data_IF_992215053464
#
_entry.id   IF_992215053464
#
_cell.length_a   1.000
_cell.length_b   1.000
_cell.length_c   1.000
_cell.angle_alpha   90.00
_cell.angle_beta   90.00
_cell.angle_gamma   90.00
#
_symmetry.space_group_name_H-M   'P 1'
#
loop_
_entity.id
_entity.type
_entity.pdbx_description
1 polymer ?
#
# COMPACT_ATOMS: atom_id res chain seq x y z
N UNK A 1 -6.71 16.02 10.54
CA UNK A 1 -5.97 16.65 9.54
C UNK A 1 -4.39 15.13 10.05
N UNK A 2 -4.49 14.61 8.79
CA UNK A 2 -4.18 12.83 9.05
C UNK A 2 -1.90 13.29 8.10
N UNK A 3 -2.06 12.68 9.20
CA UNK A 3 -0.09 12.57 8.71
C UNK A 3 -0.33 11.73 7.34
N UNK A 4 0.72 11.61 6.53
CA UNK A 4 0.88 10.79 5.24
C UNK A 4 1.01 9.13 5.82
N UNK A 5 0.39 8.28 5.47
CA UNK A 5 0.42 6.96 5.69
C UNK A 5 1.58 6.30 5.06
N UNK A 6 2.56 5.89 5.41
CA UNK A 6 4.02 4.75 4.46
C UNK A 6 3.73 3.39 4.88
N UNK A 7 3.55 2.99 3.76
CA UNK A 7 3.49 1.46 3.33
C UNK A 7 4.70 0.72 3.04
N UNK A 8 5.50 0.33 3.94
CA UNK A 8 6.83 -0.12 3.44
C UNK A 8 6.83 -1.46 2.14
N UNK A 9 7.28 -1.37 1.13
CA UNK A 9 7.09 -2.34 0.15
C UNK A 9 8.14 -3.31 0.14
N UNK A 10 9.41 -3.27 0.75
CA UNK A 10 10.66 -4.13 0.98
C UNK A 10 10.39 -5.57 1.32
N UNK A 11 9.20 -6.07 1.32
CA UNK A 11 9.44 -7.60 2.06
C UNK A 11 8.51 -8.11 0.88
N UNK A 12 8.95 -8.70 -0.47
CA UNK A 12 8.09 -9.13 -1.51
C UNK A 12 9.02 -10.31 -2.20
N UNK A 13 8.25 -11.04 -2.43
CA UNK A 13 8.88 -12.56 -3.14
C UNK A 13 9.76 -12.40 -4.43
N UNK A 14 9.35 -10.80 -5.19
CA UNK A 14 10.82 -10.66 -6.70
C UNK A 14 11.91 -10.70 -5.89
N UNK A 15 12.62 -10.57 -4.64
CA UNK A 15 13.67 -10.50 -3.71
C UNK A 15 14.08 -11.83 -3.60
N UNK A 16 15.41 -12.23 -4.08
CA UNK A 16 15.48 -13.74 -4.02
C UNK A 16 16.17 -14.17 -2.67
N UNK A 17 16.74 -12.93 -2.02
CA UNK A 17 16.55 -13.20 -0.41
C UNK A 17 15.49 -13.14 0.39
N UNK A 18 14.19 -12.87 0.12
CA UNK A 18 13.09 -12.65 0.97
C UNK A 18 12.33 -14.01 0.68
N UNK A 19 12.28 -14.09 -0.99
CA UNK A 19 11.89 -15.28 -1.58
C UNK A 19 12.35 -16.71 -0.69
N UNK A 20 13.62 -16.67 -1.15
CA UNK A 20 13.91 -18.01 -0.19
C UNK A 20 13.89 -18.05 1.42
N UNK A 21 13.84 -16.53 2.07
CA UNK A 21 13.17 -16.81 3.33
C UNK A 21 11.96 -16.94 3.69
N UNK A 22 11.08 -16.74 2.73
CA UNK A 22 9.36 -16.87 3.08
C UNK A 22 9.81 -18.68 2.58
N UNK A 23 10.13 -19.52 2.02
CA UNK A 23 10.26 -20.72 1.29
C UNK A 23 10.48 -21.93 2.43
N UNK A 24 11.87 -20.73 3.25
CA UNK A 24 12.46 -21.78 4.87
C UNK A 24 12.02 -21.84 5.64
N UNK A 25 10.95 -20.62 6.09
CA UNK A 25 10.58 -19.85 7.13
C UNK A 25 12.06 -19.01 7.94
N UNK A 26 13.01 -19.01 7.27
CA UNK A 26 13.91 -17.63 7.74
C UNK A 26 13.75 -16.82 8.22
N UNK A 27 13.62 -16.15 9.40
CA UNK A 27 13.29 -15.03 10.19
C UNK A 27 14.11 -14.19 9.80
N UNK A 28 15.26 -14.32 9.31
CA UNK A 28 16.36 -13.15 9.58
C UNK A 28 16.67 -12.16 8.18
N UNK A 29 16.45 -12.73 7.48
CA UNK A 29 16.22 -11.30 6.14
C UNK A 29 15.04 -10.40 6.20
N UNK A 30 13.70 -11.21 6.57
CA UNK A 30 12.48 -10.79 7.11
C UNK A 30 12.75 -9.76 8.00
N UNK A 31 12.94 -9.90 9.16
CA UNK A 31 13.28 -8.96 10.67
C UNK A 31 14.00 -8.05 10.22
N UNK A 32 15.34 -8.15 9.45
CA UNK A 32 16.23 -7.09 9.13
C UNK A 32 15.58 -6.15 8.34
N UNK A 33 14.86 -6.67 6.77
CA UNK A 33 14.18 -5.43 6.31
C UNK A 33 12.81 -4.77 6.97
N UNK A 34 12.05 -5.72 7.89
CA UNK A 34 11.32 -4.94 8.42
C UNK A 34 11.30 -3.72 9.83
N UNK A 35 13.34 -4.15 10.00
CA UNK A 35 13.51 -3.50 11.28
C UNK A 35 13.80 -2.22 10.33
N UNK A 36 14.53 -2.52 9.12
CA UNK A 36 14.94 -1.06 7.91
C UNK A 36 13.85 -0.22 8.11
N UNK A 37 12.68 -0.73 7.70
CA UNK A 37 11.98 -0.28 7.09
C UNK A 37 11.03 0.54 8.34
N UNK A 38 10.96 0.25 9.66
CA UNK A 38 10.39 0.86 10.77
C UNK A 38 11.15 1.84 11.01
N UNK A 39 12.92 1.86 10.86
CA UNK A 39 13.46 2.54 11.62
C UNK A 39 13.15 3.93 10.44
N UNK A 40 12.97 3.66 9.48
CA UNK A 40 12.91 4.97 8.43
C UNK A 40 11.27 5.23 8.28
N UNK A 41 10.58 5.01 9.14
CA UNK A 41 9.23 5.52 9.34
C UNK A 41 7.82 4.90 8.61
N UNK A 42 8.35 3.75 8.00
CA UNK A 42 7.20 2.89 7.93
C UNK A 42 5.81 2.66 8.99
N UNK A 43 4.44 3.18 8.71
CA UNK A 43 3.54 3.28 9.32
C UNK A 43 3.05 1.67 9.31
N UNK A 44 2.98 1.27 8.38
CA UNK A 44 2.70 -0.30 7.34
C UNK A 44 4.08 -1.21 7.23
N UNK A 45 4.02 -2.27 7.31
CA UNK A 45 4.77 -3.29 6.72
C UNK A 45 4.36 -4.05 5.37
N UNK A 46 4.24 -3.96 4.34
CA UNK A 46 3.85 -4.88 3.24
C UNK A 46 4.58 -5.91 3.24
N UNK A 47 3.79 -7.31 3.12
CA UNK A 47 4.19 -8.70 3.11
C UNK A 47 3.47 -9.17 2.09
N UNK A 48 4.20 -9.38 1.17
CA UNK A 48 4.10 -9.90 -0.15
C UNK A 48 4.59 -11.52 -0.34
N UNK A 49 4.00 -12.35 -0.77
CA UNK A 49 4.00 -13.70 -0.69
C UNK A 49 4.32 -14.15 -1.96
N UNK A 50 3.69 -13.32 -2.75
CA UNK A 50 3.79 -13.96 -4.18
C UNK A 50 2.25 -14.82 -4.17
N UNK A 51 1.99 -15.19 -5.42
CA UNK A 51 0.83 -16.19 -5.60
C UNK A 51 0.68 -17.31 -4.70
N UNK A 52 1.70 -17.77 -4.27
CA UNK A 52 1.88 -18.92 -2.97
C UNK A 52 1.36 -19.85 -3.09
N UNK A 53 0.36 -20.51 -4.20
CA UNK A 53 -0.84 -21.28 -4.54
C UNK A 53 -0.90 -22.53 -3.58
N UNK A 54 0.15 -23.32 -3.45
CA UNK A 54 0.29 -24.69 -2.36
C UNK A 54 0.30 -24.33 -1.14
N UNK A 55 1.26 -23.15 -0.91
CA UNK A 55 1.11 -23.26 1.18
C UNK A 55 1.48 -22.15 1.31
N UNK A 56 0.60 -21.06 0.83
CA UNK A 56 0.20 -19.49 1.19
C UNK A 56 -0.48 -19.60 2.34
N UNK A 57 -1.41 -20.27 2.56
CA UNK A 57 -1.93 -20.42 3.97
C UNK A 57 -0.60 -20.23 5.27
N UNK A 58 -0.25 -21.44 5.10
CA UNK A 58 1.09 -21.54 6.27
C UNK A 58 2.21 -20.58 6.23
N UNK A 59 2.31 -19.78 4.87
CA UNK A 59 3.63 -19.06 4.57
C UNK A 59 2.74 -17.57 5.04
N UNK A 60 1.74 -17.34 4.88
CA UNK A 60 1.06 -15.55 5.54
C UNK A 60 0.87 -16.00 7.41
N UNK A 61 0.76 -17.25 7.55
CA UNK A 61 0.35 -17.22 9.13
C UNK A 61 1.64 -17.03 9.66
N UNK A 62 2.45 -17.80 9.18
CA UNK A 62 3.87 -17.99 10.05
C UNK A 62 4.47 -16.16 9.50
N UNK A 63 4.61 -15.90 8.58
CA UNK A 63 5.24 -14.57 8.30
C UNK A 63 4.42 -13.15 9.30
N UNK A 64 2.71 -13.46 9.02
CA UNK A 64 2.25 -12.48 10.51
C UNK A 64 2.69 -12.00 12.04
N UNK A 65 2.54 -14.03 12.31
CA UNK A 65 3.18 -14.25 13.85
C UNK A 65 4.78 -13.79 14.03
N UNK A 66 5.30 -14.31 12.90
CA UNK A 66 6.84 -14.01 13.18
C UNK A 66 7.06 -12.39 13.51
N UNK A 67 6.57 -11.64 12.21
CA UNK A 67 6.86 -10.09 12.32
C UNK A 67 6.26 -9.45 13.74
N UNK A 68 4.87 -10.10 13.99
CA UNK A 68 4.43 -9.10 15.09
C UNK A 68 5.17 -9.92 16.47
N UNK A 69 5.49 -10.60 16.32
CA UNK A 69 5.94 -11.15 17.97
C UNK A 69 7.49 -10.47 18.13
N UNK A 70 7.32 -10.05 16.92
CA UNK A 70 9.59 -9.25 16.74
C UNK A 70 9.02 -7.75 17.17
N UNK A 71 8.27 -7.40 16.65
CA UNK A 71 7.88 -5.63 16.27
C UNK A 71 7.10 -5.14 16.78
N UNK A 72 6.22 -5.91 17.94
CA UNK A 72 5.57 -5.35 18.98
C UNK A 72 3.96 -4.97 18.07
N UNK A 73 3.79 -5.86 17.67
CA UNK A 73 2.21 -6.26 16.56
C UNK A 73 2.39 -4.78 15.91
N UNK A 74 3.71 -4.82 15.08
CA UNK A 74 3.52 -3.53 13.76
C UNK A 74 2.35 -4.05 12.84
N UNK A 75 1.47 -2.74 12.14
CA UNK A 75 0.58 -2.87 10.96
C UNK A 75 1.64 -3.68 9.97
N UNK A 76 0.38 -4.64 9.49
CA UNK A 76 0.97 -4.86 8.30
C UNK A 76 -0.13 -5.33 6.69
N UNK A 77 0.48 -5.08 5.85
CA UNK A 77 -0.56 -4.74 4.58
C UNK A 77 -0.42 -6.93 4.62
N UNK A 78 -1.07 -7.49 4.07
CA UNK A 78 -1.06 -8.37 3.63
C UNK A 78 -1.51 -8.72 2.13
N UNK A 79 -0.40 -8.68 1.34
CA UNK A 79 -0.04 -8.53 -0.35
C UNK A 79 0.09 -10.12 -1.05
N UNK A 80 -0.74 -10.87 -1.61
CA UNK A 80 -1.05 -11.64 -2.29
C UNK A 80 -2.28 -11.94 -3.11
N UNK A 81 -2.35 -12.13 -4.17
CA UNK A 81 -3.96 -12.78 -5.09
C UNK A 81 -4.37 -13.71 -4.15
N UNK A 82 -3.62 -14.88 -3.43
CA UNK A 82 -4.42 -16.06 -2.66
C UNK A 82 -5.34 -15.45 -1.65
N UNK A 83 -6.43 -15.39 -1.86
CA UNK A 83 -7.40 -15.19 -0.68
C UNK A 83 -7.29 -16.40 0.70
N UNK A 84 -6.95 -17.21 0.25
CA UNK A 84 -7.38 -18.17 1.53
C UNK A 84 -6.00 -17.41 2.35
N UNK A 85 -4.56 -17.32 1.72
CA UNK A 85 -3.44 -16.60 2.49
C UNK A 85 -3.75 -15.71 2.88
N UNK A 86 -4.47 -15.14 2.30
CA UNK A 86 -4.84 -13.40 3.47
C UNK A 86 -6.02 -14.29 4.27
N UNK A 87 -6.81 -14.84 3.94
CA UNK A 87 -7.46 -14.88 5.37
C UNK A 87 -7.19 -15.93 6.57
N UNK A 88 -5.87 -16.69 6.28
CA UNK A 88 -5.27 -17.54 7.01
C UNK A 88 -4.08 -16.61 7.53
N UNK A 89 -3.93 -15.57 7.32
CA UNK A 89 -3.31 -14.15 8.04
C UNK A 89 -3.86 -13.53 8.80
N UNK A 90 -5.08 -13.00 8.77
CA UNK A 90 -5.98 -12.63 9.36
C UNK A 90 -6.81 -12.65 10.42
N UNK A 91 -6.88 -13.88 10.41
CA UNK A 91 -7.30 -15.38 11.49
C UNK A 91 -6.64 -15.03 12.66
N UNK A 92 -4.79 -14.96 12.61
CA UNK A 92 -3.54 -15.31 13.60
C UNK A 92 -3.44 -13.00 13.45
N UNK A 93 -3.50 -12.32 13.10
CA UNK A 93 -3.69 -11.30 12.87
C UNK A 93 -3.88 -10.41 14.86
N UNK A 94 -2.93 -9.97 14.97
CA UNK A 94 -3.41 -8.76 16.15
C UNK A 94 -2.85 -7.42 16.01
N UNK A 95 -4.40 -6.75 16.43
CA UNK A 95 -5.03 -5.60 15.93
C UNK A 95 -4.93 -4.43 16.64
N UNK A 96 -4.12 -4.75 17.98
CA UNK A 96 -3.91 -3.55 19.45
C UNK A 96 -3.32 -2.69 18.53
N UNK A 97 -1.94 -2.49 17.83
CA UNK A 97 -1.34 -1.33 16.95
C UNK A 97 -2.04 -1.17 15.73
N UNK A 98 -3.11 -1.17 15.34
CA UNK A 98 -3.74 -1.43 14.04
C UNK A 98 -4.05 -2.00 13.56
N UNK A 99 -5.53 -2.22 12.71
CA UNK A 99 -6.22 -3.01 11.93
C UNK A 99 -5.36 -3.63 10.32
N UNK A 100 -5.35 -4.82 10.03
CA UNK A 100 -4.41 -5.45 8.83
C UNK A 100 -4.67 -4.72 7.71
N UNK A 101 -4.20 -3.88 6.70
CA UNK A 101 -4.56 -4.30 5.49
C UNK A 101 -4.55 -5.10 4.45
N UNK A 102 -5.99 -5.25 3.34
CA UNK A 102 -6.35 -6.24 2.81
C UNK A 102 -5.03 -5.66 1.67
N UNK A 103 -4.25 -6.10 0.65
CA UNK A 103 -3.79 -5.79 -0.78
C UNK A 103 -4.27 -6.94 -1.67
N UNK A 104 -5.03 -6.62 -2.26
CA UNK A 104 -5.71 -5.71 -2.69
C UNK A 104 -7.62 -6.00 -3.10
N UNK A 105 -8.38 -5.70 -2.63
CA UNK A 105 -9.48 -6.18 -4.09
C UNK A 105 -9.18 -5.19 -5.17
N UNK A 106 -10.84 -5.47 -6.35
CA UNK A 106 -10.21 -4.56 -7.49
C UNK A 106 -12.03 -5.22 -7.97
N UNK A 107 -12.23 -4.09 -8.79
CA UNK A 107 -13.79 -4.24 -9.56
C UNK A 107 -13.83 -5.51 -10.44
N UNK A 108 -13.12 -6.23 -10.24
CA UNK A 108 -13.34 -7.55 -10.92
C UNK A 108 -13.33 -8.84 -10.20
N UNK A 109 -12.31 -9.57 -10.46
CA UNK A 109 -12.56 -10.87 -10.07
C UNK A 109 -12.33 -11.29 -8.39
N UNK A 110 -11.67 -9.92 -7.81
CA UNK A 110 -11.23 -9.66 -6.31
C UNK A 110 -12.28 -8.85 -5.58
N UNK A 111 -13.40 -8.80 -6.38
CA UNK A 111 -14.31 -7.66 -5.24
C UNK A 111 -14.97 -8.31 -4.35
N UNK A 112 -14.97 -9.69 -4.36
CA UNK A 112 -15.10 -10.35 -2.82
C UNK A 112 -14.45 -10.15 -1.88
N UNK A 113 -13.42 -9.74 -2.09
CA UNK A 113 -12.22 -9.30 -0.74
C UNK A 113 -12.94 -8.64 -0.09
N UNK A 114 -13.82 -7.36 -0.21
CA UNK A 114 -14.71 -6.88 0.81
C UNK A 114 -15.45 -7.10 1.60
N UNK A 115 -15.74 -8.36 1.45
CA UNK A 115 -17.11 -9.09 2.63
C UNK A 115 -15.70 -9.59 3.24
N UNK A 116 -14.78 -10.21 3.11
CA UNK A 116 -13.71 -10.52 4.09
C UNK A 116 -13.09 -9.44 4.78
N UNK A 117 -12.48 -7.98 4.18
CA UNK A 117 -12.51 -7.21 5.28
C UNK A 117 -14.00 -6.89 6.30
N UNK A 118 -14.71 -6.96 5.68
CA UNK A 118 -16.28 -6.87 7.15
C UNK A 118 -15.61 -7.68 8.06
N UNK A 119 -15.81 -9.35 7.62
CA UNK A 119 -15.70 -10.15 8.39
C UNK A 119 -14.64 -9.91 9.30
N UNK A 120 -13.54 -9.41 9.38
CA UNK A 120 -12.05 -9.19 9.96
C UNK A 120 -11.97 -8.14 10.68
N UNK A 121 -12.49 -7.22 10.61
CA UNK A 121 -12.47 -5.53 10.55
C UNK A 121 -11.47 -5.03 10.26
N UNK A 122 -11.06 -5.41 8.76
CA UNK A 122 -9.89 -4.92 8.74
C UNK A 122 -9.71 -3.98 7.28
N UNK A 123 -8.28 -2.94 6.92
CA UNK A 123 -8.63 -1.89 6.06
C UNK A 123 -8.29 -3.13 4.66
N UNK A 124 -8.56 -2.27 3.52
CA UNK A 124 -8.88 -3.16 2.48
C UNK A 124 -8.23 -1.81 1.21
N UNK A 125 -7.25 -2.06 0.57
CA UNK A 125 -7.07 -1.52 -1.15
C UNK A 125 -7.47 -1.50 -1.69
N UNK A 126 -8.61 -1.01 -2.37
CA UNK A 126 -9.68 -0.68 -3.56
C UNK A 126 -8.57 -0.34 -5.11
N UNK A 127 -8.23 -1.65 -5.61
CA UNK A 127 -7.93 -0.99 -7.04
C UNK A 127 -8.99 -0.76 -8.13
N UNK A 128 -8.86 0.87 -8.49
CA UNK A 128 -9.62 1.18 -9.75
C UNK A 128 -9.86 0.70 -10.70
N UNK A 129 -9.52 -0.44 -10.72
CA UNK A 129 -9.14 -1.56 -11.69
C UNK A 129 -9.95 -2.65 -11.90
N UNK A 130 -10.34 -2.85 -13.36
CA UNK A 130 -11.08 -4.45 -13.19
C UNK A 130 -10.64 -5.39 -14.16
N UNK A 131 -10.52 -5.30 -15.31
CA UNK A 131 -9.07 -6.06 -16.22
C UNK A 131 -8.44 -4.82 -17.06
N UNK A 132 -7.38 -5.22 -17.07
CA UNK A 132 -6.32 -4.45 -17.78
C UNK A 132 -6.14 -2.71 -17.06
N UNK A 133 -5.42 -1.74 -18.12
CA UNK A 133 -5.57 -0.48 -17.12
C UNK A 133 -6.55 0.68 -17.63
N UNK A 134 -7.47 0.92 -16.77
CA UNK A 134 -8.12 1.74 -17.01
C UNK A 134 -8.19 3.11 -18.21
N UNK A 135 -8.99 3.44 -19.54
CA UNK A 135 -8.93 4.00 -20.11
C UNK A 135 -8.30 5.22 -19.66
N UNK A 136 -8.92 6.19 -18.75
CA UNK A 136 -9.26 7.75 -18.18
C UNK A 136 -9.68 7.63 -16.77
N UNK A 137 -9.76 8.55 -16.10
CA UNK A 137 -10.13 9.16 -15.19
C UNK A 137 -11.44 8.69 -14.78
N UNK A 138 -12.30 8.95 -15.51
CA UNK A 138 -13.58 8.84 -15.68
C UNK A 138 -13.86 7.20 -15.07
N UNK A 139 -13.65 6.18 -15.71
CA UNK A 139 -13.41 4.76 -16.08
C UNK A 139 -12.89 4.36 -14.24
N UNK A 140 -11.71 4.84 -13.81
CA UNK A 140 -11.34 4.86 -12.54
C UNK A 140 -12.59 5.32 -11.22
N UNK A 141 -12.74 6.29 -11.66
CA UNK A 141 -14.00 7.10 -10.90
C UNK A 141 -15.30 6.03 -10.24
N UNK A 142 -15.43 5.57 -12.12
CA UNK A 142 -16.48 4.40 -11.78
C UNK A 142 -16.29 2.90 -11.01
N UNK A 143 -15.18 2.67 -11.54
CA UNK A 143 -14.61 1.49 -10.65
C UNK A 143 -14.75 1.67 -9.03
N UNK A 144 -14.14 3.07 -8.62
CA UNK A 144 -14.14 3.59 -7.35
C UNK A 144 -15.31 3.39 -6.63
N UNK A 145 -16.32 3.82 -7.37
CA UNK A 145 -17.92 3.75 -6.86
C UNK A 145 -18.79 2.75 -7.19
N UNK A 146 -18.14 1.46 -8.09
CA UNK A 146 -18.90 -0.11 -7.94
C UNK A 146 -18.11 -0.42 -6.29
N UNK A 147 -16.88 -0.13 -6.66
CA UNK A 147 -16.02 -1.04 -4.98
C UNK A 147 -16.75 -0.68 -3.61
N UNK A 148 -16.71 0.90 -3.69
CA UNK A 148 -17.31 1.75 -2.39
C UNK A 148 -18.76 0.72 -2.23
N UNK A 149 -19.70 0.65 -2.83
CA UNK A 149 -21.18 -0.25 -2.61
C UNK A 149 -20.79 -1.41 -2.25
N UNK A 150 -19.94 -2.06 -2.85
CA UNK A 150 -19.79 -3.29 -2.12
C UNK A 150 -19.03 -3.44 -0.84
N UNK A 151 -18.15 -2.35 -0.67
CA UNK A 151 -17.78 -2.38 0.77
C UNK A 151 -18.48 -1.97 1.38
N UNK A 152 -19.56 -1.09 1.40
CA UNK A 152 -20.64 -0.77 2.28
C UNK A 152 -21.38 -1.65 2.71
N UNK A 153 -21.80 -2.44 1.78
CA UNK A 153 -22.86 -4.04 1.40
C UNK A 153 -21.96 -4.48 2.48
N UNK A 154 -20.71 -5.07 2.88
CA UNK A 154 -19.91 -5.59 3.06
C UNK A 154 -19.30 -5.34 4.54
N UNK A 155 -20.23 -4.18 5.23
CA UNK A 155 -20.09 -3.41 6.40
C UNK A 155 -18.47 -3.17 6.76
N UNK A 156 -17.67 -2.96 5.81
CA UNK A 156 -16.77 -1.93 5.84
C UNK A 156 -16.88 -0.21 6.19
N UNK A 157 -16.00 0.15 6.91
CA UNK A 157 -16.21 1.66 7.08
C UNK A 157 -15.12 2.07 5.46
N UNK A 158 -16.04 2.91 5.19
CA UNK A 158 -15.71 3.78 4.20
C UNK A 158 -13.86 4.58 4.68
N UNK A 159 -13.45 4.76 5.77
CA UNK A 159 -12.55 5.30 6.16
C UNK A 159 -11.09 3.99 6.31
N UNK A 160 -11.69 2.85 6.44
CA UNK A 160 -11.29 1.56 5.66
C UNK A 160 -10.75 1.08 4.36
N UNK A 161 -10.91 2.25 3.40
CA UNK A 161 -10.99 1.66 2.16
C UNK A 161 -9.84 2.64 1.54
N UNK A 162 -8.92 2.32 1.31
CA UNK A 162 -7.77 2.93 0.20
C UNK A 162 -7.79 2.37 -1.46
N UNK A 163 -8.00 4.04 -2.08
CA UNK A 163 -9.26 3.05 -3.45
C UNK A 163 -6.89 3.57 -3.72
N UNK A 164 -6.51 2.88 -4.98
CA UNK A 164 -5.85 2.95 -5.65
C UNK A 164 -6.14 2.64 -6.93
N UNK A 165 -5.72 4.63 -7.36
CA UNK A 165 -5.99 4.82 -9.02
C UNK A 165 -5.55 3.84 -10.05
N UNK A 166 -4.28 3.09 -9.78
CA UNK A 166 -3.34 2.16 -10.63
C UNK A 166 -2.15 3.53 -10.86
N UNK A 167 -1.43 3.14 -10.04
CA UNK A 167 0.31 3.88 -10.70
C UNK A 167 0.73 3.04 -11.58
N UNK A 168 1.11 3.99 -12.87
CA UNK A 168 1.51 3.39 -13.75
C UNK A 168 3.01 4.13 -14.08
N UNK A 169 3.60 2.76 -15.03
CA UNK A 169 5.07 3.29 -15.08
C UNK A 169 5.16 4.62 -16.27
N UNK A 170 5.45 5.46 -15.89
CA UNK A 170 5.81 6.62 -16.72
C UNK A 170 6.40 6.53 -18.39
N UNK A 171 7.37 5.62 -18.22
CA UNK A 171 8.11 5.05 -19.47
C UNK A 171 6.74 4.28 -20.43
N UNK A 172 6.01 4.51 -21.45
CA UNK A 172 5.47 4.35 -22.09
C UNK A 172 4.06 4.11 -21.81
N UNK A 173 3.46 5.23 -20.94
CA UNK A 173 2.55 5.64 -20.70
C UNK A 173 2.41 7.01 -19.71
N UNK A 174 3.45 7.39 -19.83
CA UNK A 174 3.64 9.54 -19.36
C UNK A 174 2.21 10.14 -19.84
N UNK A 175 1.53 9.73 -21.18
CA UNK A 175 0.46 10.51 -21.01
C UNK A 175 -0.82 10.67 -20.30
N UNK A 176 -1.34 9.07 -19.17
CA UNK A 176 -1.91 8.10 -18.23
C UNK A 176 -1.30 9.23 -16.82
N UNK A 177 -0.19 9.71 -16.63
CA UNK A 177 0.32 10.26 -15.00
C UNK A 177 -0.82 11.47 -14.97
N UNK A 178 -1.31 12.32 -15.71
CA UNK A 178 -2.28 13.53 -15.45
C UNK A 178 -3.54 12.76 -15.26
N UNK A 179 -4.14 11.40 -15.64
CA UNK A 179 -5.16 10.69 -15.62
C UNK A 179 -5.56 10.04 -14.00
N UNK A 180 -4.09 9.74 -13.77
CA UNK A 180 -3.74 8.85 -12.29
C UNK A 180 -4.05 9.89 -11.09
N UNK A 181 -3.24 11.62 -11.36
CA UNK A 181 -3.51 12.25 -10.67
C UNK A 181 -4.75 13.27 -10.28
N UNK A 182 -5.54 13.52 -11.38
CA UNK A 182 -6.99 13.87 -11.78
C UNK A 182 -7.78 12.70 -10.64
N UNK A 183 -7.44 11.58 -11.11
CA UNK A 183 -8.26 9.96 -10.54
C UNK A 183 -8.13 10.49 -8.17
N UNK A 184 -6.80 10.98 -8.45
CA UNK A 184 -6.67 11.15 -6.51
C UNK A 184 -7.21 11.94 -6.36
N UNK A 185 -7.41 13.41 -6.98
CA UNK A 185 -7.85 14.53 -6.28
C UNK A 185 -9.14 14.09 -6.67
N UNK A 186 -10.20 13.96 -7.09
CA UNK A 186 -11.38 13.44 -7.82
C UNK A 186 -11.73 11.94 -6.58
N UNK A 187 -11.29 11.96 -6.05
CA UNK A 187 -11.64 10.68 -5.30
C UNK A 187 -11.49 10.97 -3.40
N UNK A 188 -10.43 11.79 -3.81
CA UNK A 188 -10.34 12.76 -2.47
C UNK A 188 -11.29 13.82 -2.11
N UNK A 189 -11.89 14.41 -3.75
CA UNK A 189 -12.87 15.23 -3.14
C UNK A 189 -14.32 14.59 -2.86
N UNK A 190 -14.39 13.17 -3.08
CA UNK A 190 -15.12 13.22 -2.52
C UNK A 190 -15.56 12.13 -0.93
N UNK A 191 -14.55 12.69 -0.19
CA UNK A 191 -13.99 12.43 1.07
C UNK A 191 -13.33 10.74 1.24
N UNK A 192 -12.88 10.28 0.28
CA UNK A 192 -12.25 9.11 0.21
C UNK A 192 -11.01 9.27 0.33
N UNK A 193 -10.08 8.07 1.17
CA UNK A 193 -8.82 7.75 1.11
C UNK A 193 -8.48 7.28 -0.17
N UNK A 194 -7.14 7.61 -0.25
CA UNK A 194 -6.00 6.99 -1.62
C UNK A 194 -4.93 6.83 -1.51
N UNK A 195 -4.37 5.90 -2.35
CA UNK A 195 -3.19 4.77 -2.23
C UNK A 195 -2.49 4.53 -3.44
N UNK A 196 -1.54 3.93 -3.69
CA UNK A 196 -0.77 2.98 -4.68
C UNK A 196 0.33 2.84 -4.17
N UNK A 197 1.03 2.02 -5.22
CA UNK A 197 2.20 1.23 -5.62
C UNK A 197 3.33 2.68 -6.20
N UNK A 198 3.75 3.43 -5.49
CA UNK A 198 4.25 4.86 -5.85
C UNK A 198 5.16 4.18 -6.58
N UNK A 199 6.06 3.63 -6.32
CA UNK A 199 7.85 2.50 -6.96
C UNK A 199 7.46 2.28 -8.41
N UNK A 200 6.24 1.97 -8.88
CA UNK A 200 5.51 1.96 -9.82
C UNK A 200 5.58 2.81 -11.20
N UNK A 201 6.08 4.18 -10.83
CA UNK A 201 6.33 5.18 -12.02
C UNK A 201 7.46 5.08 -12.12
N UNK A 202 8.33 4.32 -11.75
CA UNK A 202 9.71 4.84 -12.09
C UNK A 202 10.33 3.19 -12.36
N UNK A 203 9.33 2.09 -12.56
CA UNK A 203 9.90 1.04 -13.00
C UNK A 203 10.32 1.28 -14.51
N UNK A 204 11.36 0.60 -14.78
CA UNK A 204 12.61 0.15 -15.66
C UNK A 204 13.19 1.56 -16.41
N UNK A 205 13.10 2.53 -15.33
CA UNK A 205 13.80 3.71 -15.13
C UNK A 205 15.80 3.15 -14.35
N UNK A 206 16.34 3.84 -15.00
CA UNK A 206 17.79 4.15 -14.10
C UNK A 206 17.84 4.08 -12.78
N UNK A 207 18.66 3.48 -12.46
CA UNK A 207 18.26 3.43 -10.76
C UNK A 207 18.91 4.77 -9.87
N UNK A 208 19.16 5.79 -10.72
CA UNK A 208 19.65 6.98 -9.97
C UNK A 208 18.74 8.03 -10.49
N UNK A 209 17.66 7.42 -11.64
CA UNK A 209 16.77 8.31 -11.96
C UNK A 209 15.30 8.03 -10.80
N UNK A 210 15.02 7.03 -10.49
CA UNK A 210 13.68 6.51 -9.45
C UNK A 210 13.90 7.32 -8.34
N UNK A 211 14.35 8.17 -7.34
CA UNK A 211 14.52 8.24 -6.55
C UNK A 211 13.50 9.94 -6.65
N UNK A 212 14.51 10.26 -7.55
CA UNK A 212 13.82 11.92 -8.38
C UNK A 212 12.58 11.28 -8.86
N UNK A 213 12.19 10.37 -9.93
CA UNK A 213 11.07 10.54 -10.07
C UNK A 213 10.05 10.43 -8.91
N UNK A 214 10.39 9.81 -8.17
CA UNK A 214 9.46 8.72 -6.95
C UNK A 214 9.25 10.04 -6.06
N UNK A 215 9.96 10.64 -5.65
CA UNK A 215 10.04 11.85 -4.75
C UNK A 215 8.81 12.93 -5.61
N UNK A 216 8.92 13.36 -6.80
CA UNK A 216 8.04 14.23 -7.46
C UNK A 216 7.03 13.74 -7.94
N UNK A 217 6.78 12.87 -8.30
CA UNK A 217 5.18 12.07 -8.33
C UNK A 217 4.64 11.73 -6.88
N UNK A 218 5.09 12.07 -6.07
CA UNK A 218 4.35 11.49 -4.15
C UNK A 218 4.61 13.29 -4.12
N UNK A 219 4.87 14.16 -4.57
CA UNK A 219 4.44 15.34 -4.19
C UNK A 219 3.48 16.17 -5.01
N UNK A 220 3.24 16.06 -6.19
CA UNK A 220 2.21 16.15 -6.86
C UNK A 220 0.84 15.05 -6.28
N UNK A 221 0.86 14.35 -6.30
CA UNK A 221 -0.07 13.33 -5.70
C UNK A 221 -0.31 13.63 -4.21
N UNK A 222 0.60 14.30 -3.63
CA UNK A 222 0.00 14.24 -2.15
C UNK A 222 -0.74 15.74 -2.65
N UNK A 223 -0.37 16.51 -3.06
CA UNK A 223 -1.04 17.79 -3.73
C UNK A 223 -2.20 17.76 -4.17
N UNK A 224 -2.54 16.64 -4.73
CA UNK A 224 -4.19 16.02 -5.21
C UNK A 224 -4.81 15.60 -4.43
N UNK A 225 -4.16 14.91 -3.14
CA UNK A 225 -4.95 14.58 -1.91
C UNK A 225 -4.46 12.96 -1.78
N UNK A 226 -3.21 12.51 -2.00
CA UNK A 226 -2.95 11.24 -1.56
C UNK A 226 -2.46 11.06 -0.07
N UNK A 227 -3.63 10.13 0.38
CA UNK A 227 -3.10 9.99 1.92
C UNK A 227 -1.88 8.96 2.38
N UNK A 228 -2.00 8.31 1.57
CA UNK A 228 -0.87 6.68 1.59
C UNK A 228 -0.66 6.67 0.74
N UNK A 229 0.83 5.70 0.34
CA UNK A 229 1.79 4.69 -0.33
C UNK A 229 2.50 3.68 -0.15
N UNK A 230 2.17 2.65 -1.00
CA UNK A 230 3.65 1.33 -0.79
C UNK A 230 4.66 2.44 -1.54
N UNK A 231 5.75 2.36 -0.52
CA UNK A 231 7.06 2.73 -1.33
C UNK A 231 7.85 2.17 -0.18
N UNK A 232 9.21 2.48 -0.85
CA UNK A 232 10.70 2.10 -0.35
C UNK A 232 10.51 3.01 0.57
N UNK A 233 10.44 2.67 1.78
CA UNK A 233 10.80 4.15 3.10
C UNK A 233 12.30 4.32 3.47
N UNK A 234 13.13 3.36 2.41
CA UNK A 234 14.82 3.41 3.10
C UNK A 234 15.17 4.40 1.75
N UNK A 235 14.40 5.01 0.98
CA UNK A 235 14.63 5.98 0.14
C UNK A 235 14.48 7.40 0.79
N UNK A 236 15.61 7.51 1.31
CA UNK A 236 15.59 9.17 1.67
C UNK A 236 15.26 10.44 0.84
N UNK A 237 15.76 10.60 -0.28
CA UNK A 237 14.82 11.58 -1.31
C UNK A 237 13.41 11.46 -1.21
N UNK A 238 12.71 10.07 -1.56
CA UNK A 238 11.49 10.38 -1.21
C UNK A 238 10.78 10.59 -0.04
N UNK A 239 11.24 10.44 1.43
CA UNK A 239 11.42 10.46 2.29
C UNK A 239 10.96 11.73 3.33
N UNK A 240 12.68 12.47 3.04
CA UNK A 240 12.05 13.64 3.07
C UNK A 240 11.40 14.64 2.49
N UNK A 241 10.96 14.11 1.06
CA UNK A 241 9.64 15.15 0.04
C UNK A 241 8.41 14.77 1.24
N UNK A 242 8.06 13.54 1.30
CA UNK A 242 6.49 13.23 2.26
C UNK A 242 6.69 14.36 3.34
N UNK A 243 7.77 13.88 4.13
CA UNK A 243 8.03 14.58 5.47
C UNK A 243 7.81 16.13 5.03
N UNK A 244 8.54 16.54 4.10
CA UNK A 244 8.39 18.28 3.65
C UNK A 244 6.92 18.59 3.11
N UNK A 245 5.80 17.57 2.67
CA UNK A 245 5.03 17.97 1.96
C UNK A 245 3.88 18.03 3.37
N UNK A 246 4.21 17.18 4.01
CA UNK A 246 3.41 16.77 5.49
C UNK A 246 3.49 19.06 6.36
N UNK A 247 4.91 19.23 6.58
CA UNK A 247 4.53 20.27 6.78
C UNK A 247 3.99 21.45 6.09
N UNK A 248 4.20 21.67 4.46
CA UNK A 248 3.41 22.26 3.79
C UNK A 248 1.94 22.46 4.05
N UNK A 249 1.52 21.36 3.28
CA UNK A 249 0.19 21.06 4.02
C UNK A 249 -0.67 21.16 5.05
N UNK A 250 -0.04 21.73 6.24
CA UNK A 250 0.00 21.91 7.59
C UNK A 250 -0.36 20.55 8.03
N UNK A 251 -0.36 19.26 7.82
CA UNK A 251 -0.86 18.01 8.07
C UNK A 251 0.28 17.89 9.46
N UNK A 252 1.19 18.56 9.35
CA UNK A 252 2.65 18.77 10.77
C UNK A 252 3.01 19.92 11.25
N UNK A 253 2.87 20.34 12.20
CA UNK A 253 3.58 21.71 12.82
C UNK A 253 4.86 21.59 12.18
N UNK A 254 5.57 22.50 11.81
CA UNK A 254 6.85 23.21 11.38
C UNK A 254 7.82 23.24 12.57
N UNK A 255 8.87 22.54 12.48
CA UNK A 255 10.23 22.56 13.63
C UNK A 255 11.58 22.42 12.61
N UNK A 256 12.73 23.34 13.00
CA UNK A 256 13.92 22.99 12.23
C UNK A 256 14.34 21.35 11.67
N UNK A 257 14.00 20.25 12.91
CA UNK A 257 14.05 19.02 12.62
C UNK A 257 12.73 18.45 12.53
N UNK A 258 11.67 18.58 11.13
CA UNK A 258 10.73 17.98 10.55
C UNK A 258 11.17 16.91 10.33
N UNK A 259 12.29 16.91 9.52
CA UNK A 259 13.00 15.47 9.13
C UNK A 259 13.16 14.15 9.93
N UNK A 260 13.29 14.50 11.24
CA UNK A 260 13.90 13.75 12.49
C UNK A 260 12.60 13.03 13.44
N UNK A 261 11.61 13.32 12.15
CA UNK A 261 9.86 12.91 12.78
C UNK A 261 9.47 11.20 12.37
#
# INVERSE_FOLDING_TARGET
MDKFLVIGERIHCISPAIRKALAERDTAPIFKRAKEQIEAGADYIDVNIGPAEKDGEEIMTWAVKAIQEEFDNVPLALDTVNRKAIEAGLKVYNKENGKAIINSADAGPRIDLFELAGQYDAKIIGLCAKEGIPRDCEERIAYCTEMLEKAMEAGVDPDDILFDPLFLVVKGMQEKQSDVLEAIRQITEMGLKTTGGLSNISNGAPKHVRPIMDAAFAAMAMQCGLSSAIINPCDKELMDTIKTCDVVKNNILYADSYLDL
#
